data_IF_169350931110
#
_entry.id   IF_169350931110
#
_cell.length_a   1.000
_cell.length_b   1.000
_cell.length_c   1.000
_cell.angle_alpha   90.00
_cell.angle_beta   90.00
_cell.angle_gamma   90.00
#
_symmetry.space_group_name_H-M   'P 1'
#
loop_
_entity.id
_entity.type
_entity.pdbx_description
1 polymer ?
#
# COMPACT_ATOMS: atom_id res chain seq x y z
N UNK A 1 -14.74 8.00 -4.03
CA UNK A 1 -14.48 8.18 -2.81
C UNK A 1 -15.43 7.51 -1.71
N UNK A 2 -16.44 8.39 -1.55
CA UNK A 2 -17.31 8.80 -0.71
C UNK A 2 -17.70 6.85 -0.01
N UNK A 3 -17.68 5.86 -1.18
CA UNK A 3 -17.71 4.56 -0.61
C UNK A 3 -16.82 4.03 -0.08
N UNK A 4 -15.71 4.41 -0.45
CA UNK A 4 -14.00 3.71 0.03
C UNK A 4 -14.09 4.30 1.06
N UNK A 5 -14.06 5.67 1.88
CA UNK A 5 -13.63 6.01 3.13
C UNK A 5 -14.81 5.51 3.84
N UNK A 6 -15.56 5.46 3.79
CA UNK A 6 -17.02 4.51 4.52
C UNK A 6 -16.80 3.18 4.59
N UNK A 7 -16.29 1.79 3.78
CA UNK A 7 -16.07 0.90 4.51
C UNK A 7 -14.20 0.64 4.50
N UNK A 8 -13.60 1.41 4.75
CA UNK A 8 -12.40 1.43 5.00
C UNK A 8 -12.26 0.65 6.31
N UNK A 9 -12.84 1.53 7.63
CA UNK A 9 -12.85 0.94 8.69
C UNK A 9 -13.42 -0.52 8.57
N UNK A 10 -13.90 -1.01 8.13
CA UNK A 10 -14.89 -2.40 8.30
C UNK A 10 -13.89 -3.41 7.57
N UNK A 11 -13.24 -2.96 6.21
CA UNK A 11 -12.13 -3.69 5.48
C UNK A 11 -10.91 -3.88 6.89
N UNK A 12 -10.52 -2.46 7.20
CA UNK A 12 -9.32 -2.88 7.94
C UNK A 12 -9.55 -3.55 9.39
N UNK A 13 -11.14 -3.70 10.17
CA UNK A 13 -11.68 -4.76 10.64
C UNK A 13 -11.26 -5.94 10.40
N UNK A 14 -11.81 -6.51 9.28
CA UNK A 14 -11.77 -7.54 8.52
C UNK A 14 -10.32 -8.16 8.27
N UNK A 15 -9.45 -7.31 7.79
CA UNK A 15 -8.56 -7.89 7.58
C UNK A 15 -7.42 -7.95 8.96
N UNK A 16 -7.51 -7.12 9.53
CA UNK A 16 -6.63 -7.88 10.93
C UNK A 16 -7.35 -9.43 11.59
N UNK A 17 -8.62 -9.43 11.59
CA UNK A 17 -9.18 -10.77 11.90
C UNK A 17 -9.16 -11.66 11.14
N UNK A 18 -8.80 -11.85 10.08
CA UNK A 18 -8.12 -12.63 8.95
C UNK A 18 -6.98 -13.07 9.11
N UNK A 19 -6.07 -12.13 9.57
CA UNK A 19 -4.36 -12.15 9.60
C UNK A 19 -4.08 -12.23 11.24
N UNK A 20 -5.16 -12.04 12.27
CA UNK A 20 -4.66 -11.98 13.71
C UNK A 20 -3.68 -11.00 14.10
N UNK A 21 -3.44 -9.98 13.56
CA UNK A 21 -2.68 -8.80 13.27
C UNK A 21 -3.12 -7.38 14.24
N UNK A 22 -2.38 -6.52 14.92
CA UNK A 22 -2.43 -5.29 15.56
C UNK A 22 -2.34 -4.40 14.51
N UNK A 23 -3.34 -3.36 14.71
CA UNK A 23 -3.44 -2.24 13.66
C UNK A 23 -3.58 -0.84 14.49
N UNK A 24 -2.68 0.20 13.88
CA UNK A 24 -2.60 1.32 14.10
C UNK A 24 -2.89 2.50 13.07
N UNK A 25 -3.67 3.35 13.16
CA UNK A 25 -3.88 4.40 12.62
C UNK A 25 -2.44 5.09 11.73
N UNK A 26 -2.44 5.29 10.51
CA UNK A 26 -1.14 6.23 10.34
C UNK A 26 -2.11 7.38 9.90
N UNK A 27 -1.07 8.31 10.00
CA UNK A 27 -0.86 9.72 9.41
C UNK A 27 -0.29 10.41 8.60
N UNK A 28 -0.04 11.78 8.45
CA UNK A 28 0.77 12.05 6.68
C UNK A 28 2.42 12.23 7.39
N UNK A 29 3.36 10.70 6.84
CA UNK A 29 4.60 10.85 6.81
C UNK A 29 5.26 11.60 6.02
N UNK A 30 6.78 12.62 6.19
CA UNK A 30 7.31 13.30 5.90
C UNK A 30 8.90 12.23 5.59
N UNK A 31 9.38 12.02 4.41
CA UNK A 31 10.48 11.59 4.50
C UNK A 31 11.59 12.20 5.33
N UNK A 32 12.48 12.09 5.68
CA UNK A 32 13.51 12.13 6.95
C UNK A 32 14.26 12.84 6.12
N UNK A 33 14.72 12.58 5.10
CA UNK A 33 16.27 13.46 4.69
C UNK A 33 15.50 13.68 3.18
N UNK A 34 14.47 14.05 3.33
CA UNK A 34 13.83 14.40 1.87
C UNK A 34 12.19 15.25 1.82
N UNK A 35 12.20 16.12 2.60
CA UNK A 35 11.15 17.03 3.23
C UNK A 35 9.86 17.12 2.29
N UNK A 36 10.00 17.53 0.48
CA UNK A 36 9.66 17.23 -0.44
C UNK A 36 8.45 15.87 -0.62
N UNK A 37 8.89 15.05 -0.40
CA UNK A 37 8.42 13.59 -0.21
C UNK A 37 7.25 13.07 1.17
N UNK A 38 6.55 13.07 0.81
CA UNK A 38 5.64 12.17 1.84
C UNK A 38 4.61 11.54 1.53
N UNK A 39 3.93 10.64 2.20
CA UNK A 39 3.03 9.72 1.97
C UNK A 39 1.87 9.64 2.92
N UNK A 40 1.09 8.67 3.03
CA UNK A 40 -0.49 8.63 3.96
C UNK A 40 -0.87 7.17 3.91
N UNK A 41 0.14 6.41 4.75
CA UNK A 41 -0.39 5.08 4.63
C UNK A 41 -1.60 5.13 5.15
N UNK A 42 -2.76 3.88 4.90
CA UNK A 42 -3.99 3.40 5.86
C UNK A 42 -3.61 3.37 7.23
N UNK A 43 -2.37 2.03 7.34
CA UNK A 43 -2.13 2.44 8.93
C UNK A 43 -0.68 1.62 8.58
N UNK A 44 -0.45 1.35 10.01
CA UNK A 44 0.78 0.45 10.62
C UNK A 44 0.52 -0.64 10.96
N UNK A 45 1.23 -1.82 10.63
CA UNK A 45 1.04 -3.52 10.84
C UNK A 45 1.75 -4.27 12.07
N UNK A 46 1.27 -4.46 12.93
CA UNK A 46 2.68 -5.44 13.59
C UNK A 46 1.87 -7.12 13.33
N UNK A 47 2.50 -7.53 12.81
CA UNK A 47 2.77 -8.88 12.38
C UNK A 47 4.34 -9.79 13.30
N UNK A 48 3.95 -10.61 14.08
CA UNK A 48 4.99 -11.93 14.81
C UNK A 48 5.18 -12.12 14.55
N UNK A 49 4.84 -12.97 13.13
CA UNK A 49 5.21 -14.46 12.27
C UNK A 49 6.37 -13.78 11.22
N UNK A 50 6.44 -12.36 11.00
CA UNK A 50 7.34 -11.85 10.17
C UNK A 50 8.67 -11.13 10.32
N UNK A 51 9.71 -11.00 9.79
CA UNK A 51 10.90 -10.30 10.13
C UNK A 51 11.01 -9.36 8.90
N UNK A 52 11.34 -7.59 9.36
CA UNK A 52 11.01 -6.88 10.63
C UNK A 52 9.40 -7.28 10.37
N UNK A 53 8.59 -7.45 11.94
CA UNK A 53 7.78 -7.97 12.34
C UNK A 53 6.83 -6.46 12.54
N UNK A 54 7.01 -5.48 12.16
CA UNK A 54 6.23 -3.80 11.15
C UNK A 54 6.12 -3.49 9.84
N UNK A 55 4.88 -3.49 9.35
CA UNK A 55 4.86 -2.91 7.99
C UNK A 55 4.06 -2.19 7.70
N UNK A 56 3.19 -1.91 7.01
CA UNK A 56 1.99 -0.90 6.56
C UNK A 56 1.22 -1.88 6.23
N UNK A 57 -0.01 -1.03 6.13
CA UNK A 57 -1.17 -1.70 5.19
C UNK A 57 -1.51 -0.42 4.34
N UNK A 58 -2.39 -0.95 3.33
CA UNK A 58 -3.12 0.10 2.25
C UNK A 58 -4.50 -0.67 1.79
N UNK A 59 -5.46 -0.26 1.81
CA UNK A 59 -6.67 -0.62 1.52
C UNK A 59 -7.40 -0.14 0.65
N UNK A 60 -8.11 -0.80 -0.29
CA UNK A 60 -8.76 -0.33 -1.60
C UNK A 60 -9.75 -1.22 -1.18
N UNK A 61 -11.16 -0.62 -1.35
CA UNK A 61 -12.80 -0.98 -1.30
C UNK A 61 -13.42 -0.63 -2.84
N UNK A 62 -13.30 -0.83 -3.69
CA UNK A 62 -13.40 -1.16 -4.96
C UNK A 62 -15.14 -1.39 -4.62
N UNK A 63 -16.29 -0.87 -5.78
CA UNK A 63 -17.64 -1.55 -6.21
C UNK A 63 -17.31 -2.40 -6.96
N UNK A 64 -16.63 -3.55 -6.96
CA UNK A 64 -16.64 -4.96 -7.20
C UNK A 64 -17.89 -6.13 -6.26
N UNK A 65 -18.00 -6.84 -7.33
CA UNK A 65 -18.35 -8.00 -6.83
C UNK A 65 -17.63 -8.98 -5.58
N UNK A 66 -16.48 -9.23 -6.17
CA UNK A 66 -15.55 -9.89 -6.39
C UNK A 66 -14.17 -9.24 -6.63
N UNK A 67 -12.93 -9.44 -5.44
CA UNK A 67 -11.89 -8.73 -6.26
C UNK A 67 -11.06 -9.37 -7.26
N UNK A 68 -11.79 -10.47 -8.07
CA UNK A 68 -11.53 -10.83 -9.09
C UNK A 68 -11.99 -10.17 -10.61
N UNK A 69 -12.67 -9.45 -10.30
CA UNK A 69 -13.18 -8.32 -11.28
C UNK A 69 -11.73 -7.49 -11.36
N UNK A 70 -11.24 -7.23 -10.35
CA UNK A 70 -10.61 -5.62 -10.04
C UNK A 70 -9.15 -5.75 -11.72
N UNK A 71 -9.11 -4.89 -11.91
CA UNK A 71 -8.64 -4.78 -13.64
C UNK A 71 -7.16 -4.52 -13.06
N UNK A 72 -7.05 -3.86 -11.43
CA UNK A 72 -5.26 -3.94 -10.95
C UNK A 72 -4.64 -5.55 -10.84
N UNK A 73 -5.36 -6.28 -10.49
CA UNK A 73 -4.77 -7.88 -10.30
C UNK A 73 -4.70 -8.89 -11.85
N UNK A 74 -3.62 -9.33 -11.56
CA UNK A 74 -3.62 -10.65 -12.42
C UNK A 74 -2.82 -11.97 -11.83
N UNK A 75 -3.51 -13.46 -12.63
CA UNK A 75 -3.19 -14.27 -12.24
C UNK A 75 -1.47 -14.26 -12.38
N UNK A 76 -0.63 -14.86 -11.18
CA UNK A 76 0.44 -14.88 -11.38
C UNK A 76 0.79 -16.01 -10.21
N UNK A 77 1.28 -17.49 -10.71
CA UNK A 77 1.99 -18.50 -10.24
C UNK A 77 0.16 -19.06 -9.48
N UNK A 78 -0.56 -19.13 -10.34
CA UNK A 78 -2.02 -19.58 -9.73
C UNK A 78 -2.76 -18.93 -8.43
N UNK A 79 -1.88 -17.54 -8.02
CA UNK A 79 -2.65 -16.66 -7.51
C UNK A 79 -3.05 -15.16 -8.03
N UNK A 80 -4.01 -14.89 -7.34
CA UNK A 80 -4.14 -13.40 -7.99
C UNK A 80 -3.72 -11.98 -7.17
N UNK A 81 -2.69 -11.54 -7.99
CA UNK A 81 -1.87 -9.91 -7.68
C UNK A 81 -1.69 -8.84 -7.98
N UNK A 82 -1.51 -7.55 -7.67
CA UNK A 82 -1.21 -6.54 -7.70
C UNK A 82 -0.17 -6.44 -8.74
N UNK A 83 -0.64 -5.64 -10.33
CA UNK A 83 0.14 -5.77 -11.27
C UNK A 83 0.88 -4.53 -10.79
N UNK A 84 2.93 -5.00 -11.02
CA UNK A 84 3.47 -3.96 -11.14
C UNK A 84 4.03 -2.95 -11.87
N UNK A 85 2.71 -2.90 -12.86
CA UNK A 85 2.57 -2.08 -13.71
C UNK A 85 1.25 -0.96 -13.28
N UNK A 86 0.80 -1.25 -12.31
CA UNK A 86 -0.55 -0.30 -11.53
C UNK A 86 0.00 0.42 -10.85
N UNK A 87 -0.52 1.40 -10.75
CA UNK A 87 -0.47 2.58 -10.12
C UNK A 87 -0.16 2.43 -8.47
N UNK A 88 -1.24 1.74 -8.17
CA UNK A 88 -1.34 1.16 -6.60
C UNK A 88 0.13 0.49 -6.41
N UNK A 89 0.79 -0.54 -7.10
CA UNK A 89 2.10 -0.88 -6.87
C UNK A 89 3.08 0.15 -6.24
N UNK A 90 2.78 1.33 -7.70
CA UNK A 90 3.79 2.48 -7.09
C UNK A 90 3.60 3.09 -5.99
N UNK A 91 2.39 3.43 -5.65
CA UNK A 91 1.98 3.71 -4.64
C UNK A 91 2.58 3.10 -2.98
N UNK A 92 2.43 2.18 -2.98
CA UNK A 92 3.07 0.60 -1.79
C UNK A 92 4.42 1.56 -2.23
N UNK A 93 5.65 1.27 -3.13
CA UNK A 93 6.88 1.46 -3.10
C UNK A 93 7.08 2.60 -2.72
N UNK A 94 6.41 3.92 -2.84
CA UNK A 94 6.35 5.58 -2.61
C UNK A 94 6.31 5.40 -1.33
N UNK A 95 5.24 4.71 -0.47
CA UNK A 95 4.81 4.82 1.13
C UNK A 95 6.28 3.93 2.08
N UNK A 96 6.63 2.89 1.19
CA UNK A 96 8.08 2.13 1.32
C UNK A 96 9.25 2.33 1.35
N UNK A 97 9.28 3.37 0.81
CA UNK A 97 10.53 4.36 0.60
C UNK A 97 10.76 5.58 1.53
N UNK A 98 9.38 6.00 1.56
CA UNK A 98 8.71 7.52 2.38
C UNK A 98 9.38 7.09 4.35
N UNK A 99 8.80 5.53 4.37
CA UNK A 99 8.58 5.57 5.77
C UNK A 99 9.91 4.14 6.35
N UNK A 100 10.52 4.08 5.32
CA UNK A 100 11.38 3.11 5.31
C UNK A 100 11.29 1.54 6.10
N UNK A 101 9.63 1.17 5.65
CA UNK A 101 9.01 0.06 5.96
C UNK A 101 9.76 -0.88 5.01
N UNK A 102 9.57 -2.56 5.21
CA UNK A 102 10.09 -3.35 4.62
C UNK A 102 8.86 -3.91 3.76
N UNK A 103 7.78 -3.99 4.05
CA UNK A 103 6.53 -4.50 3.68
C UNK A 103 5.37 -3.74 4.13
N UNK A 104 4.36 -4.33 2.99
CA UNK A 104 2.90 -3.45 3.08
C UNK A 104 1.96 -4.47 2.44
N UNK A 105 0.82 -4.75 3.41
CA UNK A 105 0.00 -5.57 3.04
C UNK A 105 -1.01 -4.89 2.46
N UNK A 106 -1.12 -4.87 1.25
CA UNK A 106 -2.36 -4.65 0.14
C UNK A 106 -3.33 -5.06 0.47
N UNK A 107 -4.84 -4.60 0.72
CA UNK A 107 -5.93 -5.02 0.96
C UNK A 107 -6.86 -4.67 -0.16
N UNK A 108 -8.04 -5.71 -1.21
CA UNK A 108 -8.75 -5.40 -1.73
C UNK A 108 -10.16 -5.81 -0.93
N UNK A 109 -10.52 -5.41 -0.86
CA UNK A 109 -12.44 -5.34 0.07
C UNK A 109 -13.40 -5.26 -1.08
N UNK A 110 -13.73 -5.74 -1.34
CA UNK A 110 -14.59 -6.17 -2.32
C UNK A 110 -16.12 -6.61 -1.77
N UNK A 111 -17.19 -6.62 -2.08
CA UNK A 111 -18.25 -7.01 -1.66
C UNK A 111 -19.02 -8.39 -1.01
N UNK A 112 -18.06 -9.05 -1.80
CA UNK A 112 -18.37 -11.12 -1.17
C UNK A 112 -17.06 -11.44 -1.11
N UNK A 113 -15.62 -10.70 -1.10
CA UNK A 113 -14.51 -11.48 -0.65
C UNK A 113 -13.23 -9.87 -0.41
N UNK A 114 -12.47 -10.58 0.02
CA UNK A 114 -11.35 -9.83 0.57
C UNK A 114 -9.77 -10.86 0.39
N UNK A 115 -9.20 -9.67 -0.38
CA UNK A 115 -7.98 -10.09 -1.10
C UNK A 115 -6.90 -9.35 0.03
N UNK A 116 -5.56 -9.84 0.79
CA UNK A 116 -4.91 -9.58 0.94
C UNK A 116 -3.41 -10.33 0.56
N UNK A 117 -2.56 -9.21 0.02
CA UNK A 117 -1.09 -9.61 -0.75
C UNK A 117 -0.34 -8.81 0.22
N UNK A 118 0.80 -9.51 0.81
CA UNK A 118 1.86 -8.70 1.28
C UNK A 118 3.14 -8.33 -0.32
N UNK A 119 3.29 -6.72 0.01
CA UNK A 119 4.26 -6.10 -0.53
C UNK A 119 5.26 -6.32 -0.42
N UNK A 120 6.29 -6.26 -0.64
CA UNK A 120 7.69 -6.38 -0.04
C UNK A 120 8.45 -4.95 -0.70
N UNK A 121 9.26 -4.13 -0.24
CA UNK A 121 10.16 -3.14 -0.58
C UNK A 121 10.73 -3.67 -2.42
N UNK A 122 11.05 -2.37 -3.27
CA UNK A 122 11.67 -3.38 -4.63
C UNK A 122 12.65 -2.19 -4.10
N UNK A 123 13.54 -2.28 -4.02
CA UNK A 123 15.12 -1.03 -3.80
C UNK A 123 14.72 -0.48 -5.82
N UNK A 124 14.74 -1.05 -6.39
CA UNK A 124 15.43 -0.93 -7.78
C UNK A 124 14.01 0.34 -8.63
N UNK A 125 12.33 -0.55 -7.76
CA UNK A 125 10.94 0.78 -7.68
C UNK A 125 11.76 1.60 -7.03
N UNK A 126 12.33 1.53 -5.93
CA UNK A 126 12.03 2.96 -4.84
C UNK A 126 13.19 3.65 -5.55
N UNK A 127 14.55 3.52 -6.28
CA UNK A 127 15.35 4.06 -6.91
C UNK A 127 14.57 5.20 -7.43
N UNK A 128 13.81 4.34 -8.75
CA UNK A 128 13.23 4.76 -9.70
C UNK A 128 12.49 6.11 -9.28
N UNK A 129 11.52 5.88 -8.26
CA UNK A 129 10.44 6.61 -7.24
C UNK A 129 11.09 7.98 -7.04
N UNK A 130 12.47 7.73 -6.27
CA UNK A 130 13.39 8.91 -5.70
C UNK A 130 13.58 9.95 -6.75
N UNK A 131 14.33 9.22 -7.92
CA UNK A 131 14.71 9.97 -8.63
C UNK A 131 14.04 10.88 -9.51
N UNK A 132 12.67 10.53 -10.01
CA UNK A 132 11.98 10.97 -10.88
C UNK A 132 11.28 12.33 -9.91
N UNK A 133 10.94 11.67 -8.58
CA UNK A 133 10.29 12.54 -7.65
C UNK A 133 11.15 14.01 -6.81
N UNK A 134 12.65 13.78 -7.44
CA UNK A 134 13.87 14.63 -7.10
C UNK A 134 13.72 15.64 -8.56
N UNK A 135 13.84 14.83 -9.69
CA UNK A 135 13.61 15.71 -10.69
C UNK A 135 12.69 16.47 -10.94
N UNK A 136 11.56 16.09 -10.44
CA UNK A 136 10.37 17.00 -10.49
C UNK A 136 10.44 18.06 -9.49
N UNK A 137 10.85 17.63 -8.57
CA UNK A 137 10.59 19.12 -7.68
C UNK A 137 11.43 19.88 -7.11
N UNK A 138 13.38 19.59 -7.55
CA UNK A 138 14.15 20.30 -7.76
C UNK A 138 14.38 21.32 -9.25
N UNK A 139 14.08 20.44 -10.53
CA UNK A 139 13.91 21.13 -11.76
C UNK A 139 12.61 21.41 -12.47
N UNK A 140 11.69 21.07 -11.97
CA UNK A 140 10.23 21.24 -12.54
C UNK A 140 9.00 22.50 -11.58
N UNK A 141 9.34 21.86 -10.50
CA UNK A 141 8.26 22.69 -9.34
C UNK A 141 9.28 23.72 -9.02
N UNK A 142 10.41 23.96 -8.37
CA UNK A 142 10.98 25.04 -7.86
C UNK A 142 11.43 26.05 -9.25
N UNK A 143 11.68 25.52 -10.45
CA UNK A 143 12.31 26.35 -11.59
C UNK A 143 10.62 26.59 -12.16
#
# INVERSE_FOLDING_TARGET
MKRGLAQEPVAILEYCRVKNTNYWPCGFVIHPDAPWLGSSPDGVVFDPMERPPFGLVEVKCPSAKSYVDCSYLKMQNGALKLKASHAYYWQIQGQLLITGMEWCDFVVFAEEDILVQRVYKDPDVCQTIREKADHFFFYTYLL
#
